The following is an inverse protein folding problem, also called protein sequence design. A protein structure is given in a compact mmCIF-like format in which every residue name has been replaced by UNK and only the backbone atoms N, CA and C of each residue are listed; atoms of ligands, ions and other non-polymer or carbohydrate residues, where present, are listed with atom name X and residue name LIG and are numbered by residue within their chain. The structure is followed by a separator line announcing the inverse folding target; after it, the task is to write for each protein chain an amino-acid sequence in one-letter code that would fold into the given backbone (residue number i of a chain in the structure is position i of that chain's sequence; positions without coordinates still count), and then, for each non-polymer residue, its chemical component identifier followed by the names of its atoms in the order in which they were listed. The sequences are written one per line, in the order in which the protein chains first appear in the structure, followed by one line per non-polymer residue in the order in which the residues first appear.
data_IF_894408264133
#
_entry.id   IF_894408264133
#
_cell.length_a   1.000
_cell.length_b   1.000
_cell.length_c   1.000
_cell.angle_alpha   90.00
_cell.angle_beta   90.00
_cell.angle_gamma   90.00
#
_symmetry.space_group_name_H-M   'P 1'
#
loop_
_entity.id
_entity.type
_entity.pdbx_description
1 polymer ?
#
# COMPACT_ATOMS: atom_id res chain seq x y z
N UNK A 1 68.31 12.30 8.93
CA UNK A 1 66.97 12.42 10.05
C UNK A 1 66.20 13.63 9.25
N UNK A 2 65.19 13.51 8.63
CA UNK A 2 63.96 12.47 8.82
C UNK A 2 63.48 12.47 7.38
N UNK A 3 62.57 11.51 7.02
CA UNK A 3 61.47 11.37 6.03
C UNK A 3 60.08 11.87 6.58
N UNK A 4 59.34 12.94 6.04
CA UNK A 4 57.90 13.12 6.30
C UNK A 4 57.63 12.42 4.76
N UNK A 5 56.68 11.26 5.69
CA UNK A 5 55.73 10.18 4.59
C UNK A 5 54.31 11.55 5.48
N UNK A 6 53.84 11.76 4.46
CA UNK A 6 52.56 12.37 4.15
C UNK A 6 51.63 11.60 4.06
N UNK A 7 50.39 11.33 5.02
CA UNK A 7 49.65 10.14 5.04
C UNK A 7 48.52 11.08 3.92
N UNK A 8 47.80 11.12 2.66
CA UNK A 8 46.82 10.93 2.65
C UNK A 8 45.78 10.23 2.81
N UNK A 9 44.94 11.10 3.96
CA UNK A 9 43.34 9.78 4.14
C UNK A 9 42.44 10.63 2.91
N UNK A 10 42.10 9.64 2.56
CA UNK A 10 41.00 9.67 1.37
C UNK A 10 40.09 9.63 1.89
N UNK A 11 39.11 10.76 2.21
CA UNK A 11 37.47 10.76 2.67
C UNK A 11 36.71 10.28 2.24
N UNK A 12 36.46 9.17 1.74
CA UNK A 12 35.34 8.71 0.96
C UNK A 12 33.98 8.72 1.31
N UNK A 13 33.65 9.81 1.09
CA UNK A 13 31.96 10.32 1.06
C UNK A 13 31.03 9.61 1.06
N UNK A 14 30.72 8.77 1.39
CA UNK A 14 29.67 7.66 1.30
C UNK A 14 28.74 8.52 1.19
N UNK A 15 27.78 9.24 0.29
CA UNK A 15 26.31 10.12 0.19
C UNK A 15 25.33 9.02 0.19
N UNK A 16 24.68 8.60 0.91
CA UNK A 16 23.53 7.99 1.44
C UNK A 16 22.56 8.74 0.81
N UNK A 17 21.66 8.14 -0.76
CA UNK A 17 20.53 8.98 -1.11
C UNK A 17 19.46 8.59 -0.32
N UNK A 18 18.97 9.34 0.27
CA UNK A 18 17.74 8.81 1.19
C UNK A 18 16.51 9.18 0.11
N UNK A 19 16.28 7.52 -0.66
CA UNK A 19 15.51 7.07 -1.43
C UNK A 19 14.27 7.55 -0.82
N UNK A 20 12.89 8.50 -1.23
CA UNK A 20 12.12 8.72 -0.84
C UNK A 20 11.32 7.67 -1.49
N UNK A 21 11.01 6.55 -0.51
CA UNK A 21 10.01 5.73 -0.75
C UNK A 21 8.97 6.42 -0.35
N UNK A 22 7.78 6.81 -1.66
CA UNK A 22 6.84 7.37 -1.54
C UNK A 22 5.92 6.07 -1.38
N UNK A 23 5.20 6.12 -0.10
CA UNK A 23 3.94 5.01 0.15
C UNK A 23 3.04 5.06 -0.94
N UNK A 24 2.28 3.49 -1.66
CA UNK A 24 1.39 3.37 -1.77
C UNK A 24 0.40 3.77 -1.09
N UNK A 25 -0.93 3.81 -1.59
CA UNK A 25 -2.46 4.25 -0.67
C UNK A 25 -3.11 3.72 -1.87
N UNK A 26 -4.08 3.26 -1.13
CA UNK A 26 -5.71 2.98 -1.64
C UNK A 26 -6.78 3.02 -0.55
N UNK A 27 -7.54 3.41 -1.37
CA UNK A 27 -9.38 3.75 -0.63
C UNK A 27 -10.19 3.43 -1.17
N UNK A 28 -11.08 2.09 -0.48
CA UNK A 28 -11.88 1.29 -0.58
C UNK A 28 -13.17 1.97 -0.28
N UNK A 29 -14.29 2.19 -1.20
CA UNK A 29 -15.66 2.81 -0.64
C UNK A 29 -16.65 2.20 -0.90
N UNK A 30 -17.66 1.82 -0.15
CA UNK A 30 -18.70 1.41 -0.13
C UNK A 30 -20.04 1.56 -1.37
N UNK A 31 -19.58 3.04 -1.77
CA UNK A 31 -20.30 3.54 -2.64
C UNK A 31 -19.55 3.89 -4.34
N UNK A 32 -20.66 3.37 -4.82
CA UNK A 32 -20.19 3.03 -6.95
C UNK A 32 -19.27 4.44 -7.21
N UNK A 33 -19.26 5.42 -6.78
CA UNK A 33 -19.13 6.67 -7.57
C UNK A 33 -17.71 7.44 -6.27
N UNK A 34 -16.98 6.38 -5.98
CA UNK A 34 -15.61 7.33 -4.70
C UNK A 34 -16.43 7.95 -3.76
N UNK A 35 -17.69 7.37 -3.01
CA UNK A 35 -18.19 8.22 -2.42
C UNK A 35 -19.01 7.17 -0.97
N UNK A 36 -19.56 7.45 -0.33
CA UNK A 36 -20.32 6.45 1.58
C UNK A 36 -18.93 6.71 2.17
N UNK A 37 -19.05 5.41 2.67
CA UNK A 37 -17.93 5.15 3.96
C UNK A 37 -17.07 4.12 3.37
N UNK A 38 -15.76 4.72 3.60
CA UNK A 38 -14.21 4.39 3.16
C UNK A 38 -13.28 3.70 4.09
N UNK A 39 -12.39 3.13 3.44
CA UNK A 39 -11.35 2.44 4.53
C UNK A 39 -10.00 3.06 3.62
N UNK A 40 -9.40 3.44 3.99
CA UNK A 40 -7.86 3.82 3.18
C UNK A 40 -6.88 2.98 4.31
N UNK A 41 -5.71 2.32 3.46
CA UNK A 41 -4.60 2.06 3.79
C UNK A 41 -3.54 2.57 3.07
N UNK A 42 -2.09 2.69 4.44
CA UNK A 42 -1.17 3.25 3.69
C UNK A 42 -0.36 1.68 3.17
N UNK A 43 0.90 1.69 1.98
CA UNK A 43 1.42 0.50 1.58
C UNK A 43 2.95 0.79 1.06
N UNK A 44 4.37 0.57 1.37
CA UNK A 44 5.14 0.49 0.88
C UNK A 44 5.95 -0.90 0.39
N UNK A 45 4.97 -2.06 0.91
CA UNK A 45 5.90 -3.40 0.47
C UNK A 45 4.66 -3.79 -0.82
N UNK A 46 5.61 -4.37 -1.62
CA UNK A 46 5.20 -5.63 -2.29
C UNK A 46 4.54 -6.74 -2.09
N UNK A 47 4.50 -7.79 -2.50
CA UNK A 47 4.05 -9.19 -2.18
C UNK A 47 3.91 -9.63 -0.59
N UNK A 48 3.10 -8.56 0.27
CA UNK A 48 2.31 -8.54 1.01
C UNK A 48 1.21 -8.26 1.21
N UNK A 49 0.23 -9.06 1.85
CA UNK A 49 -1.14 -9.45 1.30
C UNK A 49 -2.08 -8.88 2.37
N UNK A 50 -3.04 -7.77 2.14
CA UNK A 50 -3.49 -7.52 3.30
C UNK A 50 -4.96 -7.81 3.21
N UNK A 51 -6.02 -8.65 4.26
CA UNK A 51 -7.01 -9.09 4.32
C UNK A 51 -8.00 -7.77 5.37
N UNK A 52 -8.73 -7.95 4.73
CA UNK A 52 -9.86 -6.31 5.17
C UNK A 52 -10.83 -6.63 6.16
N UNK A 53 -11.40 -7.81 6.73
CA UNK A 53 -12.49 -8.33 7.22
C UNK A 53 -13.72 -7.39 8.00
N UNK A 54 -13.22 -6.41 8.35
CA UNK A 54 -14.26 -5.11 8.88
C UNK A 54 -14.46 -4.48 7.47
N UNK A 55 -14.36 -4.73 6.50
CA UNK A 55 -14.53 -3.98 5.01
C UNK A 55 -15.25 -5.26 3.97
N UNK A 56 -14.93 -6.07 4.20
CA UNK A 56 -15.12 -7.73 3.84
C UNK A 56 -16.64 -7.31 2.78
N UNK A 57 -16.46 -8.05 1.20
CA UNK A 57 -17.62 -7.69 0.27
C UNK A 57 -18.23 -6.28 0.63
N UNK A 58 -17.59 -4.83 0.48
CA UNK A 58 -18.09 -3.91 1.25
C UNK A 58 -18.02 -3.14 -0.45
N UNK A 59 -16.42 -3.28 -1.10
CA UNK A 59 -15.97 -1.98 -1.81
C UNK A 59 -16.66 -2.32 -2.83
N UNK A 60 -17.23 -1.02 -3.44
CA UNK A 60 -17.62 -1.00 -4.58
C UNK A 60 -17.48 0.04 -5.86
N UNK A 61 -16.28 0.94 -5.16
CA UNK A 61 -14.92 1.76 -5.91
C UNK A 61 -14.27 1.90 -4.99
N UNK A 62 -12.86 1.80 -5.94
CA UNK A 62 -11.83 2.50 -5.40
C UNK A 62 -10.99 3.36 -5.91
N UNK A 63 -9.92 4.07 -5.37
CA UNK A 63 -8.86 5.00 -6.02
C UNK A 63 -7.36 4.08 -5.46
N UNK A 64 -6.59 4.61 -6.15
CA UNK A 64 -5.24 3.99 -5.71
C UNK A 64 -4.35 4.94 -6.07
N UNK A 65 -3.30 5.31 -5.55
CA UNK A 65 -2.30 5.76 -6.07
C UNK A 65 -0.85 5.33 -5.73
N UNK A 66 0.15 5.89 -6.05
CA UNK A 66 1.65 5.72 -6.28
C UNK A 66 2.21 4.01 -5.65
N UNK A 67 1.45 2.88 -6.59
CA UNK A 67 2.05 2.04 -6.61
C UNK A 67 3.77 2.07 -6.93
N UNK A 68 4.39 1.14 -6.26
CA UNK A 68 5.83 0.76 -6.79
C UNK A 68 6.03 0.54 -8.25
N UNK A 69 7.35 0.93 -8.96
CA UNK A 69 7.53 0.63 -10.15
C UNK A 69 7.10 -0.67 -10.37
N UNK A 70 6.81 -1.00 -11.70
CA UNK A 70 6.47 -1.97 -12.02
C UNK A 70 5.00 -2.82 -11.27
N UNK A 71 4.58 -2.14 -10.33
CA UNK A 71 3.98 -2.94 -9.38
C UNK A 71 2.45 -3.43 -9.87
N UNK A 72 1.83 -3.97 -9.92
CA UNK A 72 0.61 -4.35 -10.14
C UNK A 72 0.06 -4.41 -9.09
N UNK A 73 -1.64 -3.92 -8.45
CA UNK A 73 -2.53 -3.71 -7.77
C UNK A 73 -3.65 -5.04 -7.85
N UNK A 74 -3.65 -6.27 -7.26
CA UNK A 74 -4.06 -7.27 -7.30
C UNK A 74 -5.36 -7.18 -6.19
N UNK A 75 -6.68 -7.45 -6.88
CA UNK A 75 -7.80 -7.36 -5.59
C UNK A 75 -8.21 -8.60 -5.92
N UNK A 76 -8.36 -9.53 -4.33
CA UNK A 76 -9.24 -11.15 -4.37
C UNK A 76 -10.30 -10.68 -3.89
N UNK A 77 -11.12 -11.92 -3.98
CA UNK A 77 -12.75 -12.38 -3.65
C UNK A 77 -12.62 -12.92 -2.41
N UNK A 78 -11.80 -13.64 -1.88
CA UNK A 78 -12.11 -13.87 -0.48
C UNK A 78 -10.63 -13.46 0.19
N UNK A 79 -10.84 -13.50 1.87
CA UNK A 79 -9.18 -13.10 2.72
C UNK A 79 -7.58 -13.90 2.41
N UNK A 80 -6.37 -13.14 2.97
CA UNK A 80 -5.78 -13.58 2.79
C UNK A 80 -5.26 -13.83 1.07
N UNK A 81 -5.42 -13.22 0.31
CA UNK A 81 -5.13 -13.36 -1.11
C UNK A 81 -5.70 -14.72 -1.92
N UNK A 82 -6.40 -15.19 -1.78
CA UNK A 82 -6.86 -16.33 -2.16
C UNK A 82 -8.45 -15.76 -2.99
N UNK A 83 -8.54 -17.15 -3.59
CA UNK A 83 -10.07 -17.00 -4.43
C UNK A 83 -9.99 -16.36 -6.48
N UNK A 84 -10.66 -15.54 -6.65
CA UNK A 84 -10.84 -15.25 -7.84
C UNK A 84 -10.02 -13.65 -7.57
N UNK A 85 -9.08 -13.54 -8.66
CA UNK A 85 -8.65 -12.16 -8.61
C UNK A 85 -8.90 -10.88 -9.37
N UNK A 86 -8.56 -9.76 -9.91
CA UNK A 86 -8.62 -8.85 -11.04
C UNK A 86 -7.41 -8.09 -10.40
N UNK A 87 -6.54 -8.22 -11.65
CA UNK A 87 -5.33 -7.01 -11.64
C UNK A 87 -5.11 -6.49 -12.54
N UNK A 88 -4.73 -5.04 -11.92
CA UNK A 88 -5.21 -3.67 -12.67
C UNK A 88 -2.85 -3.31 -12.60
N UNK A 89 -2.86 -3.32 -14.01
CA UNK A 89 -1.46 -2.53 -14.22
C UNK A 89 -1.33 -1.09 -14.77
N UNK A 90 -1.90 -0.58 -13.31
CA UNK A 90 -1.51 1.38 -13.42
C UNK A 90 -0.94 1.45 -12.12
N UNK A 91 -0.11 2.53 -12.04
CA UNK A 91 0.58 3.24 -10.84
C UNK A 91 -0.49 4.18 -9.75
N UNK A 92 -1.28 4.31 -10.35
CA UNK A 92 -2.74 5.00 -10.01
C UNK A 92 -3.93 4.49 -10.90
N UNK A 93 -4.90 4.96 -10.42
CA UNK A 93 -6.29 4.77 -10.99
C UNK A 93 -7.36 4.90 -9.66
N UNK A 94 -8.61 4.44 -10.64
CA UNK A 94 -10.13 4.84 -10.34
C UNK A 94 -10.86 3.23 -10.89
N UNK A 95 -11.43 2.21 -9.97
CA UNK A 95 -12.18 1.52 -10.54
C UNK A 95 -13.61 1.10 -9.85
N UNK A 96 -14.44 0.34 -10.48
CA UNK A 96 -15.74 0.72 -9.92
C UNK A 96 -16.19 -1.15 -10.05
N UNK A 97 -16.88 -1.35 -9.24
CA UNK A 97 -17.79 -2.70 -9.02
C UNK A 97 -18.68 -2.66 -10.57
N UNK A 98 -18.74 -4.38 -10.95
CA UNK A 98 -19.36 -4.47 -12.64
C UNK A 98 -19.31 -2.90 -13.51
N UNK A 99 -17.95 -2.43 -13.88
CA UNK A 99 -17.96 -1.46 -14.78
C UNK A 99 -16.68 -1.78 -15.45
N UNK A 100 -16.52 -3.03 -15.80
CA UNK A 100 -15.67 -3.90 -16.47
C UNK A 100 -13.95 -3.81 -15.71
N UNK A 101 -13.90 -3.76 -14.29
CA UNK A 101 -13.48 -4.10 -13.51
C UNK A 101 -13.26 -4.83 -12.62
N UNK A 102 -13.86 -5.17 -11.54
CA UNK A 102 -14.30 -6.61 -10.63
C UNK A 102 -15.68 -6.83 -10.49
N UNK A 103 -16.28 -8.24 -10.74
CA UNK A 103 -17.40 -8.49 -10.40
C UNK A 103 -18.00 -9.16 -8.88
N UNK A 104 -16.69 -9.32 -8.28
CA UNK A 104 -16.94 -10.19 -7.03
C UNK A 104 -16.88 -9.24 -5.89
N UNK A 105 -17.14 -9.69 -4.53
CA UNK A 105 -16.75 -8.98 -3.33
C UNK A 105 -15.41 -8.94 -3.19
N UNK A 106 -14.57 -7.66 -2.64
CA UNK A 106 -12.97 -7.49 -2.20
C UNK A 106 -13.05 -7.82 -0.70
N UNK A 107 -12.19 -8.30 -0.10
CA UNK A 107 -11.94 -9.34 1.03
C UNK A 107 -10.51 -9.07 1.28
N UNK A 108 -9.69 -8.90 0.41
CA UNK A 108 -8.25 -8.60 0.13
C UNK A 108 -7.78 -8.15 -1.13
N UNK A 109 -6.10 -7.33 -0.66
CA UNK A 109 -5.56 -6.72 -1.75
C UNK A 109 -3.80 -7.19 -1.71
N UNK A 110 -3.32 -7.33 -2.68
CA UNK A 110 -1.64 -7.10 -2.78
C UNK A 110 -1.22 -6.11 -4.17
N UNK A 111 0.01 -5.71 -3.42
CA UNK A 111 0.65 -5.63 -5.09
C UNK A 111 1.66 -6.74 -5.36
N UNK A 112 1.51 -7.05 -6.85
CA UNK A 112 2.41 -7.54 -7.29
C UNK A 112 3.69 -7.34 -8.37
N UNK A 113 4.84 -7.59 -7.86
CA UNK A 113 6.49 -7.41 -8.42
C UNK A 113 6.79 -8.81 -8.98
N UNK A 114 6.79 -9.74 -8.43
CA UNK A 114 7.19 -10.74 -9.03
C UNK A 114 6.75 -11.63 -9.31
N UNK A 115 5.42 -12.28 -8.19
CA UNK A 115 4.88 -13.18 -8.66
C UNK A 115 3.39 -13.20 -8.15
N UNK A 116 2.44 -14.86 -7.48
CA UNK A 116 1.49 -14.49 -7.24
C UNK A 116 1.21 -14.83 -5.27
N UNK A 117 2.10 -15.10 -5.00
CA UNK A 117 2.31 -15.67 -3.63
C UNK A 117 2.49 -14.40 -3.15
N UNK A 118 1.99 -14.21 -1.25
CA UNK A 118 2.60 -12.85 -0.40
C UNK A 118 4.13 -13.12 0.12
N UNK A 119 4.81 -13.44 -0.31
CA UNK A 119 6.38 -13.93 0.29
C UNK A 119 6.97 -12.65 1.07
N UNK A 120 6.28 -11.49 1.25
CA UNK A 120 6.78 -10.43 2.30
C UNK A 120 5.49 -10.66 3.61
N UNK A 121 4.46 -11.35 3.81
CA UNK A 121 3.74 -12.13 4.97
C UNK A 121 2.38 -11.27 5.03
N UNK A 122 1.50 -11.61 5.62
CA UNK A 122 0.17 -11.09 6.06
C UNK A 122 -0.20 -10.71 7.10
N UNK A 123 -1.32 -9.50 6.48
CA UNK A 123 -1.65 -8.10 7.63
C UNK A 123 -2.74 -8.55 7.54
N UNK A 124 -4.18 -8.34 8.91
CA UNK A 124 -5.08 -8.01 8.99
C UNK A 124 -4.94 -6.39 9.30
N UNK A 125 -5.61 -5.71 8.56
CA UNK A 125 -5.34 -4.68 8.06
C UNK A 125 -6.95 -3.71 9.58
N UNK A 126 -8.00 -4.37 9.78
CA UNK A 126 -8.48 -3.92 10.43
C UNK A 126 -8.26 -3.73 12.55
N UNK A 127 -7.42 -5.22 12.47
CA UNK A 127 -6.72 -5.34 13.82
C UNK A 127 -5.96 -4.04 13.72
N UNK A 128 -5.20 -3.32 12.95
CA UNK A 128 -4.54 -2.47 12.93
C UNK A 128 -5.03 -1.26 12.66
N UNK A 129 -5.81 -1.19 12.45
CA UNK A 129 -6.80 -0.14 12.26
C UNK A 129 -7.14 0.42 13.90
N UNK A 130 -7.78 -0.75 14.45
CA UNK A 130 -8.22 -0.79 15.91
C UNK A 130 -7.01 -0.43 16.96
N UNK A 131 -6.53 -0.74 16.84
CA UNK A 131 -4.84 -0.12 17.01
C UNK A 131 -4.75 1.02 17.35
N UNK A 132 -4.35 1.63 15.93
CA UNK A 132 -4.42 2.71 15.29
C UNK A 132 -5.33 3.76 16.49
N UNK A 133 -6.69 3.67 16.27
CA UNK A 133 -7.49 4.77 16.91
C UNK A 133 -7.80 3.99 18.30
N UNK A 134 -7.11 3.29 18.83
CA UNK A 134 -6.78 3.38 20.90
C UNK A 134 -5.45 4.09 21.06
N UNK A 135 -4.61 4.34 20.09
CA UNK A 135 -3.51 4.91 21.15
C UNK A 135 -3.51 6.15 19.86
N UNK A 136 -3.94 7.32 19.75
CA UNK A 136 -4.29 8.58 19.42
C UNK A 136 -2.30 8.68 19.91
N UNK A 137 -1.59 8.98 20.67
CA UNK A 137 -0.25 9.13 20.54
C UNK A 137 0.63 8.43 19.77
N UNK A 138 0.18 7.38 18.77
CA UNK A 138 1.57 6.87 17.69
C UNK A 138 1.84 7.71 16.96
N UNK A 139 3.01 7.98 16.50
CA UNK A 139 2.96 8.74 15.04
C UNK A 139 3.13 8.39 13.72
N UNK A 140 2.28 7.40 13.76
CA UNK A 140 1.61 6.79 12.29
C UNK A 140 0.19 7.26 11.83
N UNK A 141 0.06 8.27 11.61
CA UNK A 141 -1.23 8.73 11.37
C UNK A 141 -1.21 8.80 10.29
N UNK A 142 -2.06 8.12 9.34
CA UNK A 142 -2.47 8.43 8.13
C UNK A 142 -3.40 9.83 7.92
N UNK A 143 -2.60 10.66 7.07
CA UNK A 143 -3.07 11.57 6.64
C UNK A 143 -4.49 11.93 6.34
N UNK A 144 -5.07 11.45 7.00
CA UNK A 144 -6.83 12.17 7.06
C UNK A 144 -6.39 13.51 7.96
N UNK A 145 -5.74 14.63 7.37
CA UNK A 145 -6.12 16.02 7.78
C UNK A 145 -5.42 17.19 6.61
N UNK A 146 -5.82 17.22 5.42
CA UNK A 146 -5.37 18.48 4.77
C UNK A 146 -6.40 18.55 3.45
N UNK A 147 -7.48 19.30 3.80
CA UNK A 147 -8.59 19.32 3.00
C UNK A 147 -8.36 21.22 3.90
N UNK A 148 -7.54 22.10 2.62
CA UNK A 148 -6.94 23.17 2.96
C UNK A 148 -7.65 23.69 1.64
N UNK A 149 -8.96 24.62 2.18
CA UNK A 149 -9.17 25.87 1.53
C UNK A 149 -10.28 25.36 -0.08
#
# INVERSE_FOLDING_TARGET
MSNFQALRVAFVAVTATIMSANAGHIYLFDGPNLNGYYMDWSFSETQRCYSMPCFNDRAHSLKFRELPEGGHLVLYEESACQGKHYKIAASRGKVKYKDGAFEFGISSFMIWSSGIYATNGMVNICEDYDRRRLNPNSTDIPVAWQLNE
#
